data_IF_643510333621
#
_entry.id   IF_643510333621
#
_cell.length_a   1.000
_cell.length_b   1.000
_cell.length_c   1.000
_cell.angle_alpha   90.00
_cell.angle_beta   90.00
_cell.angle_gamma   90.00
#
_symmetry.space_group_name_H-M   'P 1'
#
loop_
_entity.id
_entity.type
_entity.pdbx_description
1 polymer ?
#
# COMPACT_ATOMS: atom_id res chain seq x y z
N UNK A 1 -5.88 -6.51 15.59
CA UNK A 1 -6.00 -5.73 14.23
C UNK A 1 -4.29 -5.26 13.92
N UNK A 2 -4.24 -5.44 12.57
CA UNK A 2 -2.77 -4.95 12.08
C UNK A 2 -2.28 -3.48 12.47
N UNK A 3 -3.40 -2.89 12.42
CA UNK A 3 -3.77 -1.29 12.49
C UNK A 3 -3.30 -0.88 14.16
N UNK A 4 -4.10 -1.56 14.74
CA UNK A 4 -3.84 -1.47 16.45
C UNK A 4 -2.69 -1.51 17.17
N UNK A 5 -2.20 -2.89 16.44
CA UNK A 5 -1.14 -3.01 16.98
C UNK A 5 0.53 -2.38 16.72
N UNK A 6 0.28 -1.97 15.22
CA UNK A 6 1.32 -1.42 14.50
C UNK A 6 1.64 0.15 14.33
N UNK A 7 0.77 0.94 14.92
CA UNK A 7 0.11 2.11 15.23
C UNK A 7 -0.04 2.71 13.66
N UNK A 8 -0.13 1.51 12.88
CA UNK A 8 -0.72 2.22 12.02
C UNK A 8 -2.26 3.06 11.42
N UNK A 9 -2.05 4.48 10.87
CA UNK A 9 -2.59 5.43 10.99
C UNK A 9 -4.17 4.90 9.82
N UNK A 10 -3.62 4.06 9.06
CA UNK A 10 -4.52 3.83 7.51
C UNK A 10 -4.35 2.52 6.61
N UNK A 11 -4.64 1.58 6.50
CA UNK A 11 -4.29 0.08 5.83
C UNK A 11 -5.64 0.43 4.68
N UNK A 12 -5.08 0.40 3.36
CA UNK A 12 -5.79 -0.22 2.24
C UNK A 12 -5.17 -1.00 1.17
N UNK A 13 -6.49 -1.37 0.33
CA UNK A 13 -6.24 -2.50 -0.32
C UNK A 13 -6.68 -1.65 -2.15
N UNK A 14 -5.62 -1.60 -2.76
CA UNK A 14 -6.01 -1.68 -3.89
C UNK A 14 -5.89 -2.51 -4.78
N UNK A 15 -6.82 -3.04 -5.86
CA UNK A 15 -6.71 -4.05 -6.88
C UNK A 15 -6.70 -3.35 -7.82
N UNK A 16 -5.99 -3.93 -8.83
CA UNK A 16 -5.29 -3.51 -10.47
C UNK A 16 -6.75 -3.60 -11.43
N UNK A 17 -7.16 -3.23 -11.79
CA UNK A 17 -8.73 -2.87 -12.94
C UNK A 17 -7.96 -1.93 -14.02
N UNK A 18 -7.78 -2.62 -15.27
CA UNK A 18 -7.23 -2.24 -16.32
C UNK A 18 -6.06 -1.49 -16.03
N UNK A 19 -5.95 0.02 -16.12
CA UNK A 19 -4.64 1.09 -15.83
C UNK A 19 -4.77 1.57 -14.70
N UNK A 20 -5.57 1.13 -13.82
CA UNK A 20 -5.72 1.69 -12.84
C UNK A 20 -5.96 1.23 -11.26
N UNK A 21 -5.31 1.55 -10.33
CA UNK A 21 -5.57 1.17 -8.93
C UNK A 21 -7.04 1.33 -8.33
N UNK A 22 -8.03 0.73 -8.00
CA UNK A 22 -9.14 1.29 -7.76
C UNK A 22 -9.11 -0.07 -5.56
N UNK A 23 -9.95 1.11 -5.28
CA UNK A 23 -9.91 1.24 -3.82
C UNK A 23 -10.68 -0.09 -3.30
N UNK A 24 -10.40 -1.17 -2.64
CA UNK A 24 -11.01 -1.99 -2.44
C UNK A 24 -11.85 -2.63 -1.20
N UNK A 25 -10.73 -1.76 -0.33
CA UNK A 25 -10.86 -2.32 1.11
C UNK A 25 -10.26 -1.14 1.79
N UNK A 26 -10.84 -0.37 2.89
CA UNK A 26 -9.52 0.65 3.88
C UNK A 26 -10.12 0.29 5.63
N UNK A 27 -9.42 0.73 6.05
CA UNK A 27 -9.72 0.83 7.86
C UNK A 27 -9.86 1.85 8.22
N UNK A 28 -9.77 3.10 7.73
CA UNK A 28 -9.26 4.35 7.82
C UNK A 28 -11.08 4.95 8.07
N UNK A 29 -11.17 6.10 9.20
CA UNK A 29 -12.02 7.41 9.09
C UNK A 29 -12.26 7.91 8.09
N UNK A 30 -11.00 7.72 7.09
CA UNK A 30 -11.09 9.27 6.42
C UNK A 30 -10.88 8.33 4.75
N UNK A 31 -11.88 8.81 3.73
CA UNK A 31 -11.73 8.00 2.71
C UNK A 31 -10.66 8.65 2.57
N UNK A 32 -9.36 8.38 1.30
CA UNK A 32 -8.58 8.35 0.63
C UNK A 32 -9.17 9.68 -0.82
N UNK A 33 -7.51 10.40 -0.54
CA UNK A 33 -7.82 11.37 -1.61
C UNK A 33 -7.86 10.36 -3.10
N UNK A 34 -7.09 9.50 -3.00
CA UNK A 34 -7.21 9.46 -4.66
C UNK A 34 -8.12 7.75 -4.24
N UNK A 35 -9.55 7.18 -4.44
CA UNK A 35 -9.65 6.20 -4.24
C UNK A 35 -9.19 5.51 -5.64
N UNK A 36 -8.98 5.87 -6.87
CA UNK A 36 -8.76 5.72 -7.79
C UNK A 36 -8.03 6.15 -8.57
N UNK A 37 -6.57 5.51 -9.18
CA UNK A 37 -5.25 6.64 -9.82
C UNK A 37 -4.55 5.78 -10.83
N UNK A 38 -4.31 5.97 -12.00
CA UNK A 38 -3.17 5.07 -13.39
C UNK A 38 -2.30 4.72 -12.09
N UNK A 39 -2.33 3.39 -12.47
CA UNK A 39 -1.22 2.42 -12.20
C UNK A 39 0.38 2.83 -12.24
N UNK A 40 0.61 3.98 -13.08
CA UNK A 40 1.99 4.71 -13.55
C UNK A 40 2.37 5.48 -12.39
N UNK A 41 1.37 6.06 -11.72
CA UNK A 41 1.63 7.16 -10.26
C UNK A 41 1.74 6.54 -8.78
N UNK A 42 2.61 7.61 -8.11
CA UNK A 42 2.74 7.01 -6.77
C UNK A 42 3.57 5.93 -6.18
N UNK A 43 3.23 5.21 -4.82
CA UNK A 43 4.12 4.74 -4.89
C UNK A 43 3.62 3.04 -5.29
N UNK A 44 2.64 3.35 -5.41
CA UNK A 44 1.86 1.83 -5.76
C UNK A 44 2.26 1.71 -7.35
N UNK A 45 2.31 2.67 -7.97
CA UNK A 45 2.96 2.21 -9.38
C UNK A 45 4.82 1.99 -9.65
N UNK A 46 5.40 2.52 -8.27
CA UNK A 46 6.64 2.18 -8.53
C UNK A 46 6.71 0.94 -7.76
N UNK A 47 6.13 0.45 -7.04
CA UNK A 47 5.93 -0.90 -6.55
C UNK A 47 5.84 -1.93 -6.95
N UNK A 48 4.47 -1.68 -8.21
CA UNK A 48 4.21 -2.30 -9.55
C UNK A 48 5.71 -2.53 -10.68
N UNK A 49 6.10 -1.44 -10.81
CA UNK A 49 7.27 -1.48 -11.59
C UNK A 49 8.15 -2.36 -10.94
N UNK A 50 8.79 -2.23 -9.53
CA UNK A 50 9.88 -2.88 -9.45
C UNK A 50 9.57 -4.33 -8.80
N UNK A 51 8.02 -4.61 -8.59
CA UNK A 51 7.73 -5.99 -8.10
C UNK A 51 8.32 -6.30 -6.83
N UNK A 52 8.39 -5.21 -6.32
CA UNK A 52 8.70 -5.31 -4.53
C UNK A 52 8.21 -4.23 -3.78
N UNK A 53 8.47 -4.44 -2.53
CA UNK A 53 7.67 -3.89 -1.47
C UNK A 53 8.87 -2.48 -1.59
N UNK A 54 7.81 -1.25 -1.40
CA UNK A 54 8.29 -0.06 -0.98
C UNK A 54 8.20 0.16 0.08
N UNK A 55 9.50 0.82 1.22
CA UNK A 55 9.31 1.56 2.31
C UNK A 55 9.49 2.61 2.33
N UNK A 56 8.85 3.93 2.61
CA UNK A 56 9.17 5.34 2.67
C UNK A 56 9.31 5.88 3.76
N UNK A 57 10.58 6.20 4.36
CA UNK A 57 10.56 6.87 6.08
C UNK A 57 10.20 8.22 6.13
N UNK A 58 9.99 8.78 5.34
CA UNK A 58 9.20 10.34 5.54
C UNK A 58 9.02 10.34 3.61
N UNK A 59 7.73 10.56 3.44
CA UNK A 59 6.88 10.67 2.23
C UNK A 59 7.24 12.36 1.81
N UNK A 60 7.32 13.02 2.51
CA UNK A 60 7.52 14.24 2.82
C UNK A 60 8.50 14.51 1.50
N UNK A 61 9.92 13.66 1.78
CA UNK A 61 11.12 13.68 1.17
C UNK A 61 11.28 12.69 -0.14
N UNK A 62 10.08 11.96 -0.61
CA UNK A 62 9.95 11.05 -1.86
C UNK A 62 9.27 11.89 -3.04
N UNK A 63 9.48 12.28 -3.94
CA UNK A 63 8.61 12.97 -5.37
C UNK A 63 8.02 12.10 -5.71
N UNK A 64 7.81 10.02 -5.76
CA UNK A 64 6.62 9.38 -6.27
C UNK A 64 5.65 9.46 -5.35
N UNK A 65 5.06 10.20 -3.94
CA UNK A 65 4.49 10.11 -3.19
C UNK A 65 2.84 11.14 -3.36
N UNK A 66 1.79 10.35 -3.68
CA UNK A 66 0.65 10.33 -4.84
C UNK A 66 -0.24 10.92 -3.38
N UNK A 67 -0.62 12.21 -2.56
CA UNK A 67 -0.53 12.18 -1.11
C UNK A 67 -2.22 12.19 -1.27
N UNK A 68 -2.11 11.13 -0.33
CA UNK A 68 -3.54 9.65 0.51
C UNK A 68 -4.22 10.65 0.69
N UNK A 69 -3.15 11.21 2.21
CA UNK A 69 -3.82 12.12 3.45
C UNK A 69 -2.65 13.35 3.72
N UNK A 70 -3.25 14.08 4.53
CA UNK A 70 -2.00 15.29 4.49
C UNK A 70 -1.02 14.78 5.68
N UNK A 71 -1.59 14.29 6.30
CA UNK A 71 -1.19 14.19 7.60
C UNK A 71 -0.46 12.24 7.20
N UNK A 72 -0.18 11.99 6.80
CA UNK A 72 1.22 10.49 6.21
C UNK A 72 2.36 11.47 6.21
N UNK A 73 3.03 10.57 7.10
CA UNK A 73 4.59 11.28 7.16
C UNK A 73 5.31 9.63 6.50
N UNK A 74 4.90 8.24 6.73
CA UNK A 74 5.30 6.99 6.58
C UNK A 74 4.64 5.95 5.93
N UNK A 75 4.88 5.24 4.86
CA UNK A 75 4.50 4.64 4.38
C UNK A 75 5.25 3.17 3.28
N UNK A 76 4.30 1.72 3.47
CA UNK A 76 4.56 0.52 3.19
C UNK A 76 3.52 0.06 2.19
N UNK A 77 4.20 -0.05 1.18
CA UNK A 77 3.70 -1.09 -0.27
C UNK A 77 3.76 -1.98 -0.22
N UNK A 78 2.68 -3.09 -0.47
CA UNK A 78 3.11 -4.69 -0.95
C UNK A 78 2.50 -4.81 -1.69
N UNK A 79 3.24 -5.63 -2.96
CA UNK A 79 2.30 -5.79 -3.94
C UNK A 79 1.79 -7.40 -3.50
N UNK A 80 0.49 -7.72 -3.85
CA UNK A 80 -0.03 -8.78 -3.58
C UNK A 80 0.07 -9.61 -5.13
N UNK A 81 0.80 -10.85 -4.62
CA UNK A 81 1.18 -11.92 -5.51
C UNK A 81 0.41 -12.99 -5.73
N UNK A 82 -0.20 -13.31 -6.91
CA UNK A 82 -0.99 -14.54 -6.85
C UNK A 82 -0.13 -16.04 -6.71
N UNK A 83 -0.68 -16.93 -6.84
CA UNK A 83 0.35 -18.32 -6.81
C UNK A 83 0.84 -18.22 -8.86
N UNK A 84 0.54 -17.57 -9.48
CA UNK A 84 1.15 -17.31 -10.72
C UNK A 84 2.29 -16.03 -10.92
N UNK A 85 2.54 -16.07 -10.39
CA UNK A 85 3.68 -14.68 -9.67
C UNK A 85 2.98 -13.26 -10.56
N UNK A 86 1.98 -13.13 -10.57
CA UNK A 86 0.97 -11.65 -11.24
C UNK A 86 0.87 -11.21 -9.93
N UNK A 87 1.10 -9.89 -10.08
CA UNK A 87 0.98 -8.88 -9.42
C UNK A 87 -1.23 -8.22 -9.48
N UNK A 88 -1.43 -7.89 -8.79
CA UNK A 88 -3.00 -8.46 -8.80
C UNK A 88 -3.79 -6.90 -7.98
N UNK A 89 -2.83 -6.75 -7.36
CA UNK A 89 -3.08 -5.33 -6.25
C UNK A 89 -1.80 -4.63 -5.69
N UNK A 90 -2.40 -3.98 -4.38
CA UNK A 90 -1.25 -3.38 -3.59
C UNK A 90 -2.09 -3.35 -2.01
N UNK A 91 -1.36 -3.78 -1.05
CA UNK A 91 -1.15 -3.57 0.30
C UNK A 91 -0.58 -2.38 0.65
N UNK A 92 -1.29 -1.14 0.89
CA UNK A 92 -0.90 0.41 1.05
C UNK A 92 -1.11 0.68 3.06
N UNK A 93 -0.09 0.72 3.94
CA UNK A 93 -0.20 1.24 5.18
C UNK A 93 0.58 2.21 4.86
N UNK A 94 -0.10 3.44 5.62
CA UNK A 94 0.05 5.05 6.24
C UNK A 94 0.37 4.95 7.72
N UNK A 95 1.24 5.84 7.87
CA UNK A 95 1.26 5.86 9.32
C UNK A 95 1.54 7.86 9.39
N UNK A 96 1.27 8.85 10.24
CA UNK A 96 1.52 9.87 10.89
C UNK A 96 2.78 10.12 11.41
N UNK A 97 3.38 8.94 11.77
CA UNK A 97 5.00 9.08 12.21
C UNK A 97 5.95 8.63 11.67
N UNK A 98 7.27 9.29 11.13
CA UNK A 98 8.00 9.13 10.14
C UNK A 98 8.86 7.57 10.53
N UNK A 99 9.73 7.07 9.80
CA UNK A 99 10.45 5.82 10.41
C UNK A 99 9.22 4.67 10.62
N UNK A 100 7.95 4.35 10.63
CA UNK A 100 6.89 4.00 11.21
C UNK A 100 7.24 2.18 11.05
N UNK A 101 7.57 2.20 9.54
CA UNK A 101 7.81 1.20 9.13
C UNK A 101 9.42 0.30 9.05
N UNK A 102 9.67 -0.56 9.30
CA UNK A 102 11.10 -1.36 9.42
C UNK A 102 11.18 -2.34 8.09
N UNK A 103 12.19 -3.50 7.93
CA UNK A 103 12.52 -4.31 7.31
C UNK A 103 11.54 -5.90 7.33
N UNK A 104 11.29 -5.72 9.01
CA UNK A 104 10.50 -6.55 9.93
C UNK A 104 8.71 -6.45 9.53
N UNK A 105 8.82 -5.38 9.14
CA UNK A 105 7.29 -5.10 8.71
C UNK A 105 7.09 -5.54 6.99
N UNK A 106 8.11 -5.73 6.31
CA UNK A 106 8.04 -6.56 5.09
C UNK A 106 7.66 -7.99 5.12
N UNK A 107 7.48 -8.89 6.17
CA UNK A 107 7.32 -10.07 6.16
C UNK A 107 5.62 -10.14 6.36
N UNK A 108 5.22 -9.64 7.48
CA UNK A 108 3.64 -9.37 7.55
C UNK A 108 2.85 -8.78 6.19
N UNK A 109 3.03 -7.87 6.28
CA UNK A 109 1.94 -7.24 4.93
C UNK A 109 2.15 -8.54 3.94
N UNK A 110 3.65 -8.89 3.13
CA UNK A 110 3.49 -9.75 2.39
C UNK A 110 2.66 -10.99 2.58
N UNK A 111 2.36 -11.64 3.83
CA UNK A 111 2.08 -12.94 3.79
C UNK A 111 0.19 -12.52 3.74
N UNK A 112 0.11 -11.23 4.79
CA UNK A 112 -1.67 -10.58 4.55
C UNK A 112 -1.98 -10.58 3.10
N UNK A 113 -0.51 -9.97 1.92
CA UNK A 113 -1.26 -9.31 0.73
C UNK A 113 -1.66 -10.70 -0.58
N UNK A 114 -0.59 -11.98 -0.15
CA UNK A 114 -0.88 -13.07 -0.28
C UNK A 114 -2.28 -13.64 -0.24
N UNK A 115 -2.32 -13.34 1.05
CA UNK A 115 -4.05 -14.55 1.35
C UNK A 115 -5.02 -13.68 0.35
N UNK A 116 -4.81 -12.37 0.90
CA UNK A 116 -5.79 -11.23 0.26
C UNK A 116 -5.86 -11.51 -1.25
N UNK A 117 -4.45 -11.49 -2.12
CA UNK A 117 -4.39 -11.68 -3.27
C UNK A 117 -5.13 -12.89 -3.94
N UNK A 118 -4.80 -13.84 -3.34
CA UNK A 118 -5.81 -15.22 -3.30
C UNK A 118 -7.19 -15.40 -3.68
N UNK A 119 -7.55 -14.73 -2.24
CA UNK A 119 -9.38 -14.22 -2.33
C UNK A 119 -10.00 -13.25 -3.39
N UNK A 120 -8.82 -12.53 -4.23
CA UNK A 120 -9.78 -11.37 -5.47
C UNK A 120 -9.54 -12.32 -6.48
N UNK A 121 -9.15 -13.34 -6.87
CA UNK A 121 -9.50 -14.11 -8.04
C UNK A 121 -10.93 -14.33 -8.72
#
# INVERSE_FOLDING_TARGET
>A
MIRATRNYRWIGIYKIVKDEFVILAETGDEPPAYPRFPISQGLCGAALESGKPIIVGDVRHDPRYLPTFHTTRSEIIVPMINEHHKILGMLDAESEKVNAFGDEDRQFPERAGGLIAHCLH
#
